data_IF_835297750760
#
_entry.id   IF_835297750760
#
_cell.length_a   1.000
_cell.length_b   1.000
_cell.length_c   1.000
_cell.angle_alpha   90.00
_cell.angle_beta   90.00
_cell.angle_gamma   90.00
#
_symmetry.space_group_name_H-M   'P 1'
#
loop_
_entity.id
_entity.type
_entity.pdbx_description
1 polymer ?
#
# COMPACT_ATOMS: atom_id res chain seq x y z
N UNK A 1 -6.37 -6.98 0.81
CA UNK A 1 -5.68 -5.84 -0.53
C UNK A 1 -4.77 -4.86 0.16
N UNK A 2 -4.10 -5.28 1.28
CA UNK A 2 -2.97 -4.79 1.96
C UNK A 2 -1.79 -5.21 1.61
N UNK A 3 -1.91 -6.22 0.83
CA UNK A 3 -0.38 -7.27 0.85
C UNK A 3 0.44 -6.73 -0.34
N UNK A 4 -0.07 -6.02 -1.05
CA UNK A 4 0.94 -4.53 -2.13
C UNK A 4 1.16 -3.32 -1.67
N UNK A 5 1.12 -3.30 -0.33
CA UNK A 5 1.48 -1.79 0.15
C UNK A 5 3.14 -2.41 0.91
N UNK A 6 3.87 -3.86 0.91
CA UNK A 6 4.81 -4.01 1.31
C UNK A 6 6.00 -4.08 -0.05
N UNK A 7 5.38 -4.08 -1.31
CA UNK A 7 6.07 -4.15 -1.90
C UNK A 7 6.51 -5.52 -2.32
N UNK A 8 6.44 -6.42 -1.50
CA UNK A 8 6.67 -8.25 -2.38
C UNK A 8 6.26 -8.54 -3.46
N UNK A 9 5.43 -7.97 -3.78
CA UNK A 9 5.56 -8.46 -5.66
C UNK A 9 5.63 -8.23 -6.61
N UNK A 10 6.75 -6.47 -6.31
CA UNK A 10 8.01 -6.15 -7.17
C UNK A 10 9.12 -6.73 -7.41
N UNK A 11 10.06 -7.29 -8.45
CA UNK A 11 10.98 -7.76 -8.47
C UNK A 11 12.45 -7.09 -7.31
N UNK A 12 12.15 -6.98 -6.31
CA UNK A 12 12.65 -5.99 -6.03
C UNK A 12 13.23 -7.27 -4.41
N UNK A 13 14.95 -7.78 -3.92
CA UNK A 13 15.03 -8.25 -2.98
C UNK A 13 14.37 -7.99 -1.81
N UNK A 14 13.74 -9.42 -0.70
CA UNK A 14 13.45 -8.63 0.12
C UNK A 14 14.13 -8.25 1.27
N UNK A 15 14.05 -7.11 1.51
CA UNK A 15 14.46 -6.62 3.22
C UNK A 15 15.35 -7.39 3.94
N UNK A 16 16.31 -7.16 4.64
CA UNK A 16 16.69 -8.11 5.59
C UNK A 16 16.07 -7.41 6.25
N UNK A 17 15.40 -7.97 7.82
CA UNK A 17 14.99 -7.75 9.38
C UNK A 17 13.34 -7.20 9.09
N UNK A 18 13.95 -6.20 9.84
CA UNK A 18 12.12 -5.07 9.74
C UNK A 18 12.28 -3.82 8.90
N UNK A 19 13.64 -3.55 7.89
CA UNK A 19 13.49 -2.67 7.37
C UNK A 19 12.01 -2.69 6.29
N UNK A 20 11.79 -1.69 6.02
CA UNK A 20 10.75 -1.00 5.07
C UNK A 20 10.86 -0.28 4.04
N UNK A 21 10.28 -0.13 2.67
CA UNK A 21 10.69 0.89 2.40
C UNK A 21 9.99 2.13 2.33
N UNK A 22 10.43 3.27 2.20
CA UNK A 22 10.11 4.53 2.69
C UNK A 22 8.83 4.85 2.15
N UNK A 23 7.89 5.40 3.40
CA UNK A 23 6.71 5.75 2.98
C UNK A 23 6.35 6.40 1.64
N UNK A 24 7.09 7.49 1.58
CA UNK A 24 6.78 8.61 0.50
C UNK A 24 7.39 7.61 -1.15
N UNK A 25 8.06 6.85 -1.08
CA UNK A 25 8.28 5.42 -2.04
C UNK A 25 6.55 4.92 -2.76
N UNK A 26 6.17 4.37 -1.17
CA UNK A 26 5.20 3.82 -1.40
C UNK A 26 3.77 4.29 -1.85
N UNK A 27 3.62 6.47 -1.56
CA UNK A 27 2.98 7.00 -1.68
C UNK A 27 2.76 7.15 -3.58
N UNK A 28 4.06 7.42 -3.86
CA UNK A 28 4.56 7.86 -5.29
C UNK A 28 4.10 6.55 -6.21
N UNK A 29 4.21 5.15 -5.76
CA UNK A 29 4.08 3.98 -6.53
C UNK A 29 2.50 3.87 -6.66
N UNK A 30 1.88 4.07 -5.20
CA UNK A 30 0.54 3.78 -5.32
C UNK A 30 -0.66 4.81 -6.36
N UNK A 31 0.22 6.19 -6.38
CA UNK A 31 -0.06 7.23 -7.35
C UNK A 31 -0.19 6.61 -8.82
N UNK A 32 1.11 5.98 -8.74
CA UNK A 32 1.42 5.89 -10.15
C UNK A 32 0.46 4.13 -10.39
N UNK A 33 0.23 3.72 -9.55
CA UNK A 33 -0.59 2.76 -10.69
C UNK A 33 -1.77 2.44 -10.17
N UNK A 34 -2.98 3.84 -9.80
CA UNK A 34 -4.11 4.25 -9.67
C UNK A 34 -4.60 3.33 -8.34
N UNK A 35 -4.05 2.82 -7.87
CA UNK A 35 -4.69 2.86 -6.22
C UNK A 35 -5.20 3.04 -5.59
N UNK A 36 -6.82 2.43 -5.84
CA UNK A 36 -7.88 3.04 -4.69
C UNK A 36 -7.23 2.95 -3.21
N UNK A 37 -7.04 1.88 -2.52
CA UNK A 37 -7.43 1.41 -1.11
C UNK A 37 -5.52 1.72 -0.77
N UNK A 38 -5.88 2.31 0.35
CA UNK A 38 -4.66 2.20 1.09
C UNK A 38 -4.62 2.93 2.96
N UNK A 39 -4.20 2.56 3.43
CA UNK A 39 -3.97 1.98 5.17
C UNK A 39 -4.55 3.43 5.39
N UNK A 40 -4.54 3.60 7.06
CA UNK A 40 -5.13 4.74 7.44
C UNK A 40 -3.92 5.71 7.69
N UNK A 41 -2.91 4.96 8.11
CA UNK A 41 -1.31 5.62 8.15
C UNK A 41 -0.74 6.47 7.02
N UNK A 42 -0.82 5.60 5.52
CA UNK A 42 -0.34 6.02 4.63
C UNK A 42 -1.46 7.26 3.92
N UNK A 43 -2.48 6.84 4.52
CA UNK A 43 -3.97 8.05 3.82
C UNK A 43 -3.41 9.34 4.27
N UNK A 44 -2.97 9.94 5.96
CA UNK A 44 -2.52 10.66 6.49
C UNK A 44 -1.46 11.60 5.69
N UNK A 45 -0.15 10.47 5.45
CA UNK A 45 0.92 10.45 4.95
C UNK A 45 0.70 11.42 3.33
N UNK A 46 -0.10 10.24 2.70
CA UNK A 46 -0.72 11.16 1.45
C UNK A 46 -1.25 12.50 1.14
N UNK A 47 -2.11 12.64 1.90
CA UNK A 47 -2.80 14.31 2.32
C UNK A 47 -1.61 15.46 2.34
N UNK A 48 -0.27 14.74 3.52
CA UNK A 48 0.82 15.45 3.31
C UNK A 48 1.60 15.50 1.82
N UNK A 49 2.29 14.58 1.28
CA UNK A 49 2.83 14.35 0.59
C UNK A 49 1.93 15.57 -0.94
N UNK A 50 0.27 15.74 -1.06
CA UNK A 50 -0.03 16.56 -1.95
C UNK A 50 -0.07 17.54 -1.45
N UNK A 51 0.44 18.09 0.12
CA UNK A 51 0.33 19.22 0.65
C UNK A 51 -1.08 19.73 0.74
N UNK A 52 -2.02 18.78 1.21
CA UNK A 52 -3.63 18.74 1.48
C UNK A 52 -3.65 19.48 2.77
N UNK A 53 -3.09 19.27 3.75
CA UNK A 53 -3.22 19.37 4.75
C UNK A 53 -3.17 21.36 4.73
N UNK A 54 -3.89 21.82 4.74
CA UNK A 54 -4.00 23.41 4.78
C UNK A 54 -5.14 24.16 4.24
N UNK A 55 -6.48 23.67 4.79
CA UNK A 55 -7.64 24.61 4.54
C UNK A 55 -8.86 23.99 5.74
N UNK A 56 -8.08 24.39 6.91
CA UNK A 56 -9.00 24.60 7.80
C UNK A 56 -9.11 25.45 8.35
N UNK A 57 -10.07 26.58 8.54
CA UNK A 57 -10.57 27.62 8.99
C UNK A 57 -9.35 28.26 10.18
N UNK A 58 -8.47 29.27 9.83
CA UNK A 58 -8.12 30.35 11.08
C UNK A 58 -6.76 30.72 10.80
N UNK A 59 -6.80 32.01 10.29
CA UNK A 59 -5.23 32.81 9.92
C UNK A 59 -4.56 32.37 11.19
N UNK A 60 -3.73 31.83 10.68
CA UNK A 60 -2.41 31.35 11.86
C UNK A 60 -1.21 31.31 10.95
N UNK A 61 -0.25 31.90 10.64
CA UNK A 61 1.04 31.75 10.21
C UNK A 61 1.54 30.57 9.95
N UNK A 62 1.94 30.39 9.06
CA UNK A 62 3.82 29.30 8.89
C UNK A 62 3.99 28.93 10.11
N UNK A 63 4.48 27.70 10.41
CA UNK A 63 5.11 27.49 11.47
C UNK A 63 5.19 26.20 11.12
N UNK A 64 6.47 26.02 10.64
CA UNK A 64 7.66 25.15 10.61
C UNK A 64 7.68 23.51 10.98
N UNK A 65 7.88 22.72 9.45
CA UNK A 65 8.73 21.90 9.56
C UNK A 65 10.08 22.17 8.59
N UNK A 66 10.89 22.85 8.79
CA UNK A 66 11.85 23.31 7.85
C UNK A 66 13.01 21.52 7.51
N UNK A 67 12.46 20.86 7.41
CA UNK A 67 13.50 19.56 6.29
C UNK A 67 12.84 18.91 5.03
N UNK A 68 12.24 19.04 4.64
CA UNK A 68 11.32 18.57 3.49
C UNK A 68 10.66 19.22 1.79
N UNK A 69 11.51 20.71 2.08
CA UNK A 69 11.05 21.96 0.89
C UNK A 69 12.19 21.43 -0.44
N UNK A 70 13.19 20.48 -0.65
CA UNK A 70 13.79 20.15 -1.17
C UNK A 70 12.75 19.65 -2.34
N UNK A 71 11.81 19.05 -1.74
CA UNK A 71 11.06 18.03 -3.33
C UNK A 71 10.08 19.27 -3.55
N UNK A 72 10.35 19.47 -4.57
CA UNK A 72 9.86 20.26 -5.87
C UNK A 72 7.95 20.34 -5.39
N UNK A 73 7.08 20.91 -6.10
CA UNK A 73 5.52 20.63 -5.57
C UNK A 73 5.15 19.40 -6.86
N UNK A 74 4.12 18.89 -6.10
CA UNK A 74 3.74 17.38 -6.96
C UNK A 74 3.41 17.95 -8.35
N UNK A 75 2.54 18.78 -8.33
CA UNK A 75 1.50 19.62 -9.60
C UNK A 75 1.38 21.02 -9.09
N UNK A 76 1.02 21.35 -9.88
CA UNK A 76 0.25 22.75 -9.77
C UNK A 76 -1.18 22.93 -9.49
N UNK A 77 -1.73 21.46 -9.56
CA UNK A 77 -2.89 20.85 -8.65
C UNK A 77 -2.64 19.52 -8.74
N UNK A 78 -2.18 18.74 -7.60
CA UNK A 78 -2.61 17.60 -7.20
C UNK A 78 -3.60 16.85 -7.11
N UNK A 79 -5.22 17.40 -6.94
CA UNK A 79 -6.21 16.80 -6.63
C UNK A 79 -6.79 16.96 -7.86
N UNK A 80 -6.85 17.68 -8.67
CA UNK A 80 -7.03 17.48 -10.21
C UNK A 80 -6.35 16.62 -11.00
N UNK A 81 -5.34 16.69 -11.03
CA UNK A 81 -4.35 15.80 -11.60
C UNK A 81 -4.74 14.23 -10.64
N UNK A 82 -4.81 14.29 -9.65
CA UNK A 82 -5.27 12.81 -8.65
C UNK A 82 -6.36 12.13 -10.03
N UNK A 83 -7.74 13.28 -9.44
CA UNK A 83 -8.72 12.95 -10.26
C UNK A 83 -9.11 12.57 -11.53
N UNK A 84 -8.25 12.86 -12.52
CA UNK A 84 -7.87 12.68 -13.82
C UNK A 84 -7.02 11.71 -14.09
N UNK A 85 -6.02 11.17 -13.29
CA UNK A 85 -5.27 10.54 -13.31
C UNK A 85 -6.41 8.89 -12.76
N UNK A 86 -6.94 8.80 -12.46
CA UNK A 86 -7.80 7.98 -11.18
C UNK A 86 -8.89 7.82 -12.22
N UNK A 87 -9.52 8.66 -13.26
CA UNK A 87 -10.39 8.48 -13.83
C UNK A 87 -9.52 7.96 -15.07
N UNK A 88 -8.53 8.40 -15.70
CA UNK A 88 -8.08 7.40 -16.72
C UNK A 88 -7.72 6.23 -16.59
N UNK A 89 -7.01 5.53 -14.85
CA UNK A 89 -6.38 4.39 -15.00
C UNK A 89 -7.75 3.34 -14.63
N UNK A 90 -8.87 4.08 -14.21
CA UNK A 90 -10.08 2.99 -13.77
C UNK A 90 -11.22 3.38 -15.05
N UNK A 91 -11.05 2.60 -15.89
CA UNK A 91 -12.21 2.02 -16.90
C UNK A 91 -14.00 2.22 -16.85
N UNK A 92 -14.27 3.20 -16.38
CA UNK A 92 -15.39 3.99 -16.11
C UNK A 92 -16.27 3.17 -14.27
N UNK A 93 -15.15 2.83 -13.91
CA UNK A 93 -15.52 2.10 -12.23
C UNK A 93 -15.30 3.37 -11.22
N UNK A 94 -16.52 3.81 -10.51
CA UNK A 94 -16.77 4.87 -9.79
C UNK A 94 -15.74 4.27 -8.51
N UNK A 95 -15.37 5.22 -7.86
CA UNK A 95 -14.35 5.40 -6.87
C UNK A 95 -14.26 6.34 -5.68
N UNK A 96 -15.66 7.13 -5.65
CA UNK A 96 -15.87 8.23 -4.90
C UNK A 96 -15.85 8.11 -3.28
N UNK A 97 -16.25 6.33 -3.31
CA UNK A 97 -16.65 6.19 -1.80
C UNK A 97 -15.00 5.23 -1.31
N UNK A 98 -14.12 5.65 -2.18
CA UNK A 98 -12.70 4.91 -1.35
C UNK A 98 -11.55 5.81 -0.98
N UNK A 99 -10.62 5.57 -0.20
CA UNK A 99 -9.65 6.82 0.18
C UNK A 99 -8.87 7.21 -0.67
N UNK A 100 -8.65 6.84 -1.81
CA UNK A 100 -8.04 7.88 -2.96
C UNK A 100 -9.02 8.88 -3.63
N UNK A 101 -10.32 8.17 -3.75
CA UNK A 101 -11.48 9.52 -3.63
C UNK A 101 -12.36 10.20 -2.87
N UNK A 102 -11.53 10.04 -1.87
CA UNK A 102 -11.59 11.22 -0.39
C UNK A 102 -11.06 11.91 -0.73
N UNK A 103 -9.02 11.53 -0.54
CA UNK A 103 -8.54 12.58 -1.09
C UNK A 103 -8.37 13.40 -2.44
N UNK A 104 -9.37 12.74 -3.59
CA UNK A 104 -9.51 13.79 -4.26
C UNK A 104 -10.28 14.80 -4.46
N UNK A 105 -11.56 14.73 -3.37
CA UNK A 105 -12.34 15.27 -2.76
C UNK A 105 -11.53 16.40 -2.06
N UNK A 106 -10.53 16.32 -1.32
CA UNK A 106 -9.79 17.24 -0.07
C UNK A 106 -10.57 17.14 1.04
N UNK A 107 -11.22 15.85 0.96
CA UNK A 107 -12.02 15.38 2.57
C UNK A 107 -10.64 14.63 3.59
N UNK A 108 -10.38 15.30 4.38
CA UNK A 108 -10.28 14.69 5.68
C UNK A 108 -10.95 13.37 6.63
N UNK A 109 -10.26 12.30 6.29
CA UNK A 109 -11.24 11.29 6.93
C UNK A 109 -10.66 10.63 8.37
N UNK A 110 -10.94 10.27 9.35
CA UNK A 110 -10.56 9.11 10.29
C UNK A 110 -10.65 8.18 10.66
N UNK A 111 -9.76 7.90 11.68
CA UNK A 111 -9.11 5.99 11.56
C UNK A 111 -10.48 5.12 11.38
N UNK A 112 -11.59 5.92 12.29
CA UNK A 112 -12.61 5.07 12.43
C UNK A 112 -13.59 4.98 11.29
N UNK A 113 -13.53 5.26 9.58
CA UNK A 113 -14.23 6.01 8.85
C UNK A 113 -14.39 4.66 7.92
N UNK A 114 -15.56 3.89 7.37
CA UNK A 114 -16.09 3.08 6.92
C UNK A 114 -14.77 2.40 5.81
N UNK A 115 -14.37 4.00 4.98
CA UNK A 115 -13.10 4.00 4.12
C UNK A 115 -11.98 2.75 4.30
N UNK A 116 -12.05 2.46 5.65
CA UNK A 116 -10.77 1.88 6.05
C UNK A 116 -10.88 0.50 6.86
N UNK A 117 -12.47 0.05 6.73
CA UNK A 117 -12.65 -1.18 7.72
C UNK A 117 -12.44 -2.34 7.10
N UNK A 118 -11.55 -2.29 5.66
CA UNK A 118 -10.92 -3.68 5.01
C UNK A 118 -9.81 -3.60 5.37
N UNK A 119 -8.85 -3.06 6.06
CA UNK A 119 -7.47 -3.53 6.66
C UNK A 119 -7.27 -4.49 7.65
N UNK A 120 -8.59 -4.77 8.52
CA UNK A 120 -8.68 -5.82 9.67
C UNK A 120 -9.16 -7.44 9.31
N UNK A 121 -9.75 -7.03 7.92
CA UNK A 121 -9.96 -8.73 7.73
C UNK A 121 -8.83 -9.08 6.68
N UNK A 122 -7.98 -8.39 5.94
CA UNK A 122 -6.70 -9.04 5.95
C UNK A 122 -5.51 -9.72 6.62
N UNK A 123 -5.74 -9.27 8.22
CA UNK A 123 -4.81 -9.66 8.59
C UNK A 123 -4.94 -11.15 9.06
N UNK A 124 -5.89 -11.53 9.43
CA UNK A 124 -6.91 -12.59 9.23
C UNK A 124 -6.14 -13.76 8.00
N UNK A 125 -6.20 -13.20 6.63
CA UNK A 125 -6.10 -14.31 5.97
C UNK A 125 -4.31 -14.24 5.58
N UNK A 126 -3.68 -13.48 5.41
CA UNK A 126 -2.13 -13.23 5.33
C UNK A 126 -1.32 -14.58 6.89
N UNK A 127 -2.21 -14.11 7.70
CA UNK A 127 -1.77 -15.92 8.69
C UNK A 127 -2.49 -16.68 8.28
N UNK A 128 -3.33 -17.68 7.65
CA UNK A 128 -3.89 -18.33 7.10
C UNK A 128 -2.50 -19.18 6.08
N UNK A 129 -2.16 -17.89 5.10
CA UNK A 129 -1.34 -18.04 4.25
C UNK A 129 -0.23 -18.76 4.68
N UNK A 130 0.38 -17.85 5.60
CA UNK A 130 1.67 -17.97 6.62
C UNK A 130 1.92 -19.53 7.25
N UNK A 131 0.39 -20.24 7.47
CA UNK A 131 0.39 -21.60 7.58
C UNK A 131 0.58 -22.84 6.75
N UNK A 132 0.73 -22.22 5.44
CA UNK A 132 0.25 -23.16 4.06
C UNK A 132 2.11 -23.18 3.50
N UNK A 133 3.00 -22.93 4.52
CA UNK A 133 4.33 -22.91 3.78
C UNK A 133 4.96 -24.12 5.46
N UNK A 134 4.50 -24.40 5.92
CA UNK A 134 5.56 -25.36 6.92
C UNK A 134 4.64 -26.72 6.25
N UNK A 135 5.36 -27.52 5.63
CA UNK A 135 5.40 -28.92 5.37
C UNK A 135 6.34 -29.03 4.55
N UNK A 136 7.70 -29.31 4.48
CA UNK A 136 8.81 -29.72 3.39
C UNK A 136 8.60 -31.06 4.15
N UNK A 137 8.08 -31.85 2.92
CA UNK A 137 8.14 -33.51 3.31
C UNK A 137 9.56 -33.95 3.08
N UNK A 138 10.23 -33.90 3.81
CA UNK A 138 11.94 -34.67 4.03
C UNK A 138 11.58 -36.24 3.52
N UNK A 139 10.90 -36.94 2.45
CA UNK A 139 10.72 -38.29 2.29
C UNK A 139 11.75 -38.88 1.86
N UNK A 140 13.59 -39.03 2.72
CA UNK A 140 14.66 -39.94 2.27
C UNK A 140 14.12 -41.40 2.35
N UNK A 141 13.77 -42.07 0.73
CA UNK A 141 13.74 -43.15 0.53
C UNK A 141 15.12 -43.67 0.28
N UNK A 142 15.60 -44.54 1.19
CA UNK A 142 16.59 -45.20 1.01
C UNK A 142 16.66 -46.37 -0.20
N UNK A 143 17.38 -46.63 -0.62
CA UNK A 143 17.52 -47.56 -1.92
C UNK A 143 18.03 -48.63 -1.25
N UNK A 144 17.31 -50.11 -1.37
CA UNK A 144 17.15 -51.59 -0.63
C UNK A 144 17.58 -51.81 -2.30
N UNK A 145 18.71 -52.79 -2.87
CA UNK A 145 19.07 -53.46 -3.66
C UNK A 145 18.41 -54.84 -3.31
N UNK A 146 18.13 -55.52 -3.40
CA UNK A 146 17.84 -57.14 -3.82
C UNK A 146 18.03 -57.43 -4.69
N UNK A 147 18.30 -59.13 -4.74
CA UNK A 147 19.14 -59.91 -5.91
C UNK A 147 17.81 -60.41 -6.51
N UNK A 148 18.63 -60.99 -7.76
CA UNK A 148 17.62 -62.00 -8.65
C UNK A 148 16.70 -62.82 -7.95
N UNK A 149 15.87 -63.96 -8.01
CA UNK A 149 16.22 -65.61 -8.84
C UNK A 149 14.77 -65.58 -9.86
N UNK A 150 15.46 -66.53 -10.63
CA UNK A 150 14.43 -67.10 -12.01
C UNK A 150 13.73 -68.38 -10.83
N UNK A 151 12.61 -68.56 -12.12
CA UNK A 151 12.21 -69.73 -12.17
C UNK A 151 11.06 -69.57 -13.63
#
# INVERSE_FOLDING_TARGET
MTLFNQLNFYAVPPLKGDNQFPTVLKIELGILSGRLYLDFEEYSETMQYLRIVGTCATGAEESGSTAVDERGKFADDPLGLLQGWLAMTRKGREFGHTPAGYICQGRQLSKNHSAFRWSTTDMLMAEDISRLHVNDDDTSINGHEDSETFD
#
